data_IF_244684413001
#
_entry.id   IF_244684413001
#
_cell.length_a   1.000
_cell.length_b   1.000
_cell.length_c   1.000
_cell.angle_alpha   90.00
_cell.angle_beta   90.00
_cell.angle_gamma   90.00
#
_symmetry.space_group_name_H-M   'P 1'
#
loop_
_entity.id
_entity.type
_entity.pdbx_description
1 polymer ?
#
# COMPACT_ATOMS: atom_id res chain seq x y z
N UNK A 1 -23.94 -61.90 -4.80
CA UNK A 1 -22.25 -61.91 -4.21
C UNK A 1 -21.76 -60.50 -4.35
N UNK A 2 -22.20 -59.90 -3.24
CA UNK A 2 -21.73 -58.33 -3.01
C UNK A 2 -20.33 -57.74 -4.17
N UNK A 3 -20.55 -56.65 -4.31
CA UNK A 3 -19.32 -56.00 -4.84
C UNK A 3 -18.43 -55.73 -3.58
N UNK A 4 -17.10 -55.67 -3.73
CA UNK A 4 -16.05 -55.21 -3.04
C UNK A 4 -14.79 -54.82 -3.56
N UNK A 5 -15.30 -53.79 -4.84
CA UNK A 5 -14.31 -52.91 -5.03
C UNK A 5 -13.35 -52.12 -4.22
N UNK A 6 -12.65 -52.46 -3.30
CA UNK A 6 -11.68 -51.51 -2.55
C UNK A 6 -11.66 -50.66 -3.17
N UNK A 7 -11.91 -49.00 -2.87
CA UNK A 7 -11.35 -47.61 -2.98
C UNK A 7 -10.48 -46.92 -2.54
N UNK A 8 -9.38 -48.13 -2.33
CA UNK A 8 -8.23 -47.72 -1.69
C UNK A 8 -6.94 -47.80 -2.29
N UNK A 9 -7.21 -47.06 -3.11
CA UNK A 9 -5.94 -46.85 -3.89
C UNK A 9 -5.35 -45.91 -3.38
N UNK A 10 -3.43 -45.56 -2.95
CA UNK A 10 -3.36 -44.98 -2.24
C UNK A 10 -2.60 -43.89 -2.60
N UNK A 11 -3.85 -42.82 -1.73
CA UNK A 11 -3.06 -41.56 -1.54
C UNK A 11 -1.20 -40.85 -1.24
N UNK A 12 -0.60 -42.43 -0.78
CA UNK A 12 0.77 -42.48 -0.60
C UNK A 12 1.78 -42.20 -1.85
N UNK A 13 0.92 -41.98 -3.24
CA UNK A 13 1.79 -42.88 -4.66
C UNK A 13 2.22 -41.27 -4.68
N UNK A 14 1.67 -40.36 -3.62
CA UNK A 14 2.35 -38.80 -4.57
C UNK A 14 3.13 -38.12 -3.40
N UNK A 15 3.32 -39.02 -2.28
CA UNK A 15 4.91 -38.45 -1.48
C UNK A 15 6.27 -39.14 -2.16
N UNK A 16 5.84 -40.01 -2.57
CA UNK A 16 7.52 -40.98 -3.37
C UNK A 16 7.79 -40.37 -4.40
N UNK A 17 7.86 -39.72 -4.91
CA UNK A 17 8.76 -38.77 -6.14
C UNK A 17 9.51 -37.59 -6.05
N UNK A 18 9.52 -37.30 -4.66
CA UNK A 18 10.37 -36.05 -4.07
C UNK A 18 12.04 -36.90 -3.98
N UNK A 19 12.55 -35.98 -4.27
CA UNK A 19 14.13 -36.26 -4.09
C UNK A 19 14.44 -35.93 -2.40
N UNK A 20 15.31 -36.84 -1.40
CA UNK A 20 15.30 -36.50 -0.16
C UNK A 20 16.08 -34.77 0.28
N UNK A 21 16.38 -34.57 -1.32
CA UNK A 21 16.49 -32.83 -0.86
C UNK A 21 15.53 -31.91 -0.78
N UNK A 22 14.66 -32.56 -1.70
CA UNK A 22 13.15 -31.66 -2.12
C UNK A 22 12.37 -31.76 -0.85
N UNK A 23 12.18 -32.73 -0.30
CA UNK A 23 11.54 -33.30 1.27
C UNK A 23 12.68 -32.17 1.76
N UNK A 24 13.36 -31.97 2.43
CA UNK A 24 13.84 -30.85 3.13
C UNK A 24 13.68 -29.90 2.62
N UNK A 25 13.78 -29.31 1.49
CA UNK A 25 13.52 -27.89 1.23
C UNK A 25 11.96 -27.92 1.57
N UNK A 26 10.89 -28.61 1.66
CA UNK A 26 9.62 -28.81 1.47
C UNK A 26 9.41 -28.77 3.25
N UNK A 27 9.71 -28.98 4.04
CA UNK A 27 10.12 -29.05 5.29
C UNK A 27 10.54 -28.19 5.97
N UNK A 28 11.36 -27.08 5.52
CA UNK A 28 12.19 -26.15 6.01
C UNK A 28 11.16 -25.09 5.64
N UNK A 29 10.38 -25.23 4.71
CA UNK A 29 9.30 -24.03 4.41
C UNK A 29 8.03 -24.51 4.96
N UNK A 30 7.99 -25.44 5.94
CA UNK A 30 6.49 -26.27 6.55
C UNK A 30 6.68 -25.70 8.10
N UNK A 31 8.36 -25.63 8.57
CA UNK A 31 8.48 -25.27 10.05
C UNK A 31 8.61 -24.15 10.24
N UNK A 32 8.45 -22.95 9.38
CA UNK A 32 8.72 -21.67 9.34
C UNK A 32 7.43 -20.93 10.03
N UNK A 33 7.70 -19.78 11.02
CA UNK A 33 6.84 -19.85 11.80
C UNK A 33 5.61 -19.55 11.37
N UNK A 34 4.39 -19.36 11.99
CA UNK A 34 2.83 -18.31 11.19
C UNK A 34 3.22 -16.79 11.52
N UNK A 35 3.79 -16.02 10.47
CA UNK A 35 3.49 -15.00 10.16
C UNK A 35 2.61 -14.30 10.26
N UNK A 36 1.55 -14.51 9.72
CA UNK A 36 -0.12 -14.21 9.74
C UNK A 36 -0.38 -13.97 11.00
N UNK A 37 -0.30 -15.06 11.93
CA UNK A 37 -1.10 -15.08 13.36
C UNK A 37 0.33 -14.22 14.21
N UNK A 38 1.40 -13.95 14.16
CA UNK A 38 2.11 -12.91 14.93
C UNK A 38 2.09 -11.57 13.86
N UNK A 39 1.72 -11.59 12.95
CA UNK A 39 1.29 -9.85 12.59
C UNK A 39 -0.03 -10.03 13.12
N UNK A 40 -0.96 -10.18 13.10
CA UNK A 40 -2.37 -9.99 13.88
C UNK A 40 -2.43 -9.79 15.43
N UNK A 41 -1.45 -10.75 15.80
CA UNK A 41 -1.24 -10.92 16.95
C UNK A 41 -0.60 -9.72 17.99
N UNK A 42 0.33 -8.88 17.14
CA UNK A 42 1.22 -7.55 17.41
C UNK A 42 0.04 -6.40 16.57
N UNK A 43 -0.82 -6.61 15.88
CA UNK A 43 -1.73 -5.53 15.68
C UNK A 43 -2.39 -4.82 16.45
N UNK A 44 -3.28 -6.26 17.27
CA UNK A 44 -4.22 -6.32 18.65
C UNK A 44 -2.97 -5.57 19.68
N UNK A 45 -2.19 -5.99 19.90
CA UNK A 45 -1.41 -6.39 20.93
C UNK A 45 -0.78 -4.49 20.95
N UNK A 46 -0.43 -3.88 19.56
CA UNK A 46 0.08 -2.41 19.17
C UNK A 46 -1.12 -1.54 19.76
N UNK A 47 -2.38 -2.19 19.27
CA UNK A 47 -4.01 -1.21 19.43
C UNK A 47 -3.92 -1.30 21.08
N UNK A 48 -3.88 -2.05 21.86
CA UNK A 48 -4.16 -2.03 22.76
C UNK A 48 -3.04 -0.95 23.61
N UNK A 49 -2.02 -1.45 23.85
CA UNK A 49 -0.71 -0.59 24.08
C UNK A 49 -1.02 1.22 23.83
N UNK A 50 -0.91 1.22 22.22
CA UNK A 50 -1.28 2.49 22.33
C UNK A 50 -2.50 3.39 23.10
N UNK A 51 -3.84 2.73 22.84
CA UNK A 51 -4.52 3.06 23.12
C UNK A 51 -4.49 3.33 24.95
N UNK A 52 -3.69 2.77 25.55
CA UNK A 52 -3.63 2.64 26.93
C UNK A 52 -2.76 3.88 27.09
N UNK A 53 -1.54 4.19 26.00
CA UNK A 53 -0.66 5.01 26.12
C UNK A 53 -0.97 6.61 25.67
N UNK A 54 -2.03 6.38 24.93
CA UNK A 54 -2.67 7.69 24.61
C UNK A 54 -3.62 8.00 25.82
N UNK A 55 -3.96 7.40 26.49
CA UNK A 55 -4.78 7.45 27.68
C UNK A 55 -3.82 8.22 28.85
N UNK A 56 -3.00 7.42 29.14
CA UNK A 56 -2.15 8.05 30.13
C UNK A 56 -1.43 9.41 29.69
N UNK A 57 -0.97 9.31 28.40
CA UNK A 57 -0.73 11.07 28.09
C UNK A 57 -1.81 11.93 28.33
N UNK A 58 -2.55 11.59 27.48
CA UNK A 58 -4.39 12.74 27.60
C UNK A 58 -4.25 13.09 29.11
N UNK A 59 -4.35 12.01 29.84
CA UNK A 59 -4.46 12.43 31.75
C UNK A 59 -3.18 13.18 32.28
N UNK A 60 -1.91 12.90 31.40
CA UNK A 60 -0.98 13.34 32.24
C UNK A 60 -1.31 14.98 31.98
N UNK A 61 -1.36 15.55 30.16
CA UNK A 61 -1.64 16.21 29.75
C UNK A 61 -2.71 17.21 30.40
N UNK A 62 -3.92 16.12 30.72
CA UNK A 62 -5.04 17.15 31.54
C UNK A 62 -5.19 17.25 33.16
N UNK A 63 -3.78 16.65 33.40
CA UNK A 63 -3.64 16.99 35.26
C UNK A 63 -2.46 18.65 34.79
N UNK A 64 -1.62 18.70 33.99
CA UNK A 64 -0.60 20.18 33.77
C UNK A 64 -1.51 20.87 33.69
N UNK A 65 -2.79 21.32 33.02
CA UNK A 65 -3.66 22.17 32.74
C UNK A 65 -4.53 22.34 34.41
N UNK A 66 -4.90 21.50 34.55
CA UNK A 66 -5.33 21.06 36.25
C UNK A 66 -4.69 22.03 36.99
N UNK A 67 -3.91 21.88 37.24
CA UNK A 67 -2.61 22.06 38.57
C UNK A 67 -1.88 23.21 38.25
N UNK A 68 -2.33 23.83 37.05
CA UNK A 68 -2.30 25.41 36.72
C UNK A 68 -2.96 26.35 37.74
N UNK A 69 -4.43 25.79 37.25
CA UNK A 69 -5.33 26.59 37.97
C UNK A 69 -5.02 26.90 40.03
N UNK A 70 -4.03 25.80 40.52
CA UNK A 70 -3.74 25.85 41.89
C UNK A 70 -2.90 26.27 42.21
N UNK A 71 -2.12 26.68 41.50
CA UNK A 71 -0.90 27.75 41.95
C UNK A 71 0.52 27.07 41.81
N UNK A 72 -0.12 25.34 41.98
CA UNK A 72 1.02 24.79 42.09
C UNK A 72 2.64 24.62 41.13
N UNK A 73 3.75 24.34 41.42
CA UNK A 73 4.71 24.18 40.79
C UNK A 73 4.50 23.44 39.40
N UNK A 74 4.82 23.79 38.38
CA UNK A 74 4.40 22.54 36.73
C UNK A 74 5.28 22.47 36.20
N UNK A 75 6.46 22.38 36.89
CA UNK A 75 8.04 21.69 36.14
C UNK A 75 7.51 20.21 36.24
N UNK A 76 7.51 19.92 37.58
CA UNK A 76 7.42 18.42 37.29
C UNK A 76 6.23 17.53 36.56
N UNK A 77 4.81 18.09 36.65
CA UNK A 77 3.77 17.89 35.77
C UNK A 77 4.22 17.76 34.64
N UNK A 78 4.69 18.90 33.92
CA UNK A 78 5.33 19.11 32.44
C UNK A 78 6.62 18.20 32.36
N UNK A 79 7.17 18.01 33.21
CA UNK A 79 8.13 16.80 32.86
C UNK A 79 7.72 15.32 32.00
N UNK A 80 6.41 15.09 33.15
CA UNK A 80 5.60 13.94 33.46
C UNK A 80 5.18 13.76 32.02
N UNK A 81 4.50 14.95 31.64
CA UNK A 81 3.22 15.13 30.17
C UNK A 81 4.31 15.17 29.11
N UNK A 82 6.02 15.58 29.39
CA UNK A 82 6.54 15.59 28.29
C UNK A 82 6.81 14.35 27.80
N UNK A 83 7.38 13.24 29.22
CA UNK A 83 7.73 12.21 29.19
C UNK A 83 6.63 11.04 28.89
N UNK A 84 5.78 11.29 28.76
CA UNK A 84 4.75 10.09 28.36
C UNK A 84 4.37 10.54 26.82
N UNK A 85 4.54 11.74 26.30
CA UNK A 85 4.50 12.12 25.19
C UNK A 85 5.61 11.81 24.29
N UNK A 86 6.53 11.49 24.53
CA UNK A 86 7.51 11.30 24.20
C UNK A 86 7.93 9.68 23.55
N UNK A 87 7.28 8.81 25.46
CA UNK A 87 7.13 7.36 25.00
C UNK A 87 6.21 7.05 23.94
N UNK A 88 4.95 7.64 23.89
CA UNK A 88 4.18 7.58 22.81
C UNK A 88 4.69 7.27 21.47
N UNK A 89 5.51 8.35 21.17
CA UNK A 89 5.41 8.95 19.63
C UNK A 89 6.77 7.44 19.69
N UNK A 90 7.75 6.96 20.69
CA UNK A 90 8.82 6.30 20.52
C UNK A 90 8.24 4.90 20.26
N UNK A 91 7.19 4.45 21.06
CA UNK A 91 6.41 3.21 21.12
C UNK A 91 5.66 3.36 19.57
N UNK A 92 5.54 4.27 19.32
CA UNK A 92 4.40 4.15 18.13
C UNK A 92 5.24 3.62 16.51
N UNK A 93 6.32 4.44 16.51
CA UNK A 93 7.30 4.24 15.78
C UNK A 93 7.62 3.14 15.75
N UNK A 94 7.93 2.23 16.96
CA UNK A 94 8.81 1.21 16.97
C UNK A 94 7.86 -0.16 16.37
N UNK A 95 6.65 -0.21 16.73
CA UNK A 95 5.44 -0.86 16.50
C UNK A 95 5.16 -1.13 14.71
N UNK A 96 5.25 0.34 14.20
CA UNK A 96 4.96 0.24 12.78
C UNK A 96 6.06 -0.25 12.27
N UNK A 97 7.31 0.03 12.64
CA UNK A 97 8.43 -0.85 12.14
C UNK A 97 8.22 -2.54 12.01
N UNK A 98 7.69 -2.91 13.73
CA UNK A 98 7.65 -4.09 13.75
C UNK A 98 6.38 -4.77 12.91
N UNK A 99 5.57 -3.87 12.66
CA UNK A 99 4.25 -4.91 11.90
C UNK A 99 4.53 -4.63 10.69
N UNK A 100 5.78 -3.50 10.00
CA UNK A 100 5.86 -3.58 8.37
C UNK A 100 7.23 -4.99 8.21
N UNK A 101 7.86 -5.37 9.48
CA UNK A 101 8.87 -5.81 9.15
C UNK A 101 7.73 -7.49 9.23
N UNK A 102 7.25 -7.97 9.55
CA UNK A 102 6.63 -8.81 9.69
C UNK A 102 5.74 -9.26 8.89
N UNK A 103 4.90 -7.67 8.46
CA UNK A 103 4.50 -7.76 6.67
C UNK A 103 5.34 -8.70 5.49
N UNK A 104 6.65 -8.02 5.28
CA UNK A 104 7.50 -8.69 4.63
C UNK A 104 7.36 -9.82 4.69
N UNK A 105 8.12 -10.23 6.04
CA UNK A 105 8.12 -11.71 6.25
C UNK A 105 6.95 -12.92 5.93
N UNK A 106 5.38 -12.39 6.52
CA UNK A 106 3.95 -12.88 5.58
C UNK A 106 4.19 -12.81 4.27
N UNK A 107 4.07 -12.21 4.03
CA UNK A 107 4.21 -11.78 2.09
C UNK A 107 5.40 -12.91 1.85
N UNK A 108 6.47 -12.70 2.07
CA UNK A 108 7.67 -13.80 1.86
C UNK A 108 6.72 -15.33 2.41
N UNK A 109 6.43 -15.33 3.19
CA UNK A 109 6.04 -17.09 3.39
C UNK A 109 4.78 -17.37 2.45
N UNK A 110 3.99 -16.45 2.54
CA UNK A 110 2.76 -16.53 2.01
C UNK A 110 2.64 -16.83 0.16
N UNK A 111 3.84 -16.09 -0.58
CA UNK A 111 4.51 -16.55 -1.40
C UNK A 111 5.65 -17.92 -2.13
N UNK A 112 5.95 -17.89 -0.77
CA UNK A 112 6.46 -19.47 -1.10
C UNK A 112 5.64 -20.80 -0.66
N UNK A 113 4.44 -20.80 -0.09
CA UNK A 113 3.86 -21.45 0.17
C UNK A 113 3.01 -21.45 -0.58
N UNK A 114 2.14 -20.65 -1.61
CA UNK A 114 2.04 -20.68 -3.21
C UNK A 114 2.66 -21.39 -4.10
N UNK A 115 3.67 -21.06 -4.08
CA UNK A 115 4.91 -21.50 -4.98
C UNK A 115 5.37 -23.29 -4.51
N UNK A 116 5.57 -23.59 -3.54
CA UNK A 116 5.36 -25.13 -3.33
C UNK A 116 4.45 -25.86 -3.15
N UNK A 117 2.99 -25.54 -3.04
CA UNK A 117 1.84 -26.31 -3.54
C UNK A 117 1.88 -26.09 -4.90
N UNK A 118 2.35 -24.79 -5.74
CA UNK A 118 2.01 -25.33 -7.12
C UNK A 118 3.22 -26.18 -7.73
N UNK A 119 4.40 -26.70 -7.11
CA UNK A 119 5.32 -27.52 -7.30
C UNK A 119 5.23 -29.04 -6.98
N UNK A 120 4.23 -29.15 -6.05
CA UNK A 120 3.31 -30.07 -5.39
C UNK A 120 2.48 -30.54 -6.53
N UNK A 121 2.07 -30.06 -7.72
CA UNK A 121 1.13 -30.48 -8.61
C UNK A 121 1.58 -31.12 -9.90
N UNK A 122 0.52 -32.62 -9.66
CA UNK A 122 1.34 -33.32 -10.89
C UNK A 122 1.30 -32.77 -12.67
N UNK A 123 0.83 -31.50 -12.61
CA UNK A 123 1.07 -30.51 -13.67
C UNK A 123 2.18 -28.77 -13.39
N UNK A 124 2.76 -29.49 -13.07
CA UNK A 124 3.92 -28.17 -12.86
C UNK A 124 4.70 -27.44 -13.52
N UNK A 125 4.23 -27.82 -15.45
CA UNK A 125 5.37 -27.02 -16.21
C UNK A 125 4.35 -25.67 -16.37
N UNK A 126 4.95 -24.66 -16.43
CA UNK A 126 4.79 -23.19 -16.65
C UNK A 126 5.15 -23.03 -18.22
N UNK A 127 4.66 -22.30 -18.79
CA UNK A 127 5.52 -21.51 -20.18
C UNK A 127 5.91 -20.71 -20.02
N UNK A 128 7.21 -20.02 -20.78
CA UNK A 128 8.09 -18.88 -20.73
C UNK A 128 6.55 -17.55 -20.48
N UNK A 129 6.37 -17.47 -21.82
CA UNK A 129 5.26 -16.88 -22.10
C UNK A 129 4.44 -16.53 -20.72
N UNK A 130 3.72 -17.48 -20.38
CA UNK A 130 2.97 -17.39 -19.11
C UNK A 130 3.23 -16.89 -18.07
N UNK A 131 4.57 -16.81 -17.82
CA UNK A 131 5.37 -16.53 -16.74
C UNK A 131 5.80 -15.32 -16.56
N UNK A 132 6.29 -14.76 -17.83
CA UNK A 132 6.24 -13.52 -18.60
C UNK A 132 5.34 -12.30 -18.21
N UNK A 133 3.59 -12.96 -19.13
CA UNK A 133 2.67 -12.18 -18.60
C UNK A 133 2.34 -12.02 -16.90
N UNK A 134 2.63 -13.39 -16.39
CA UNK A 134 2.44 -13.13 -15.14
C UNK A 134 2.93 -12.27 -13.65
N UNK A 135 4.40 -12.45 -14.09
CA UNK A 135 5.42 -11.41 -13.70
C UNK A 135 5.03 -9.85 -13.85
N UNK A 136 4.66 -9.52 -15.56
CA UNK A 136 4.22 -7.95 -16.13
C UNK A 136 2.58 -7.63 -15.50
N UNK A 137 2.08 -8.49 -15.01
CA UNK A 137 0.57 -8.18 -14.88
C UNK A 137 -0.50 -7.95 -15.57
N UNK A 138 0.30 -9.02 -16.81
CA UNK A 138 -0.63 -8.75 -18.20
C UNK A 138 -1.17 -10.23 -18.33
N UNK A 139 -2.20 -9.80 -19.14
CA UNK A 139 -2.97 -11.41 -19.34
C UNK A 139 -2.42 -12.33 -20.22
N UNK A 140 -2.59 -13.24 -19.70
CA UNK A 140 -1.81 -14.65 -20.83
C UNK A 140 -1.85 -14.32 -22.17
N UNK A 141 -0.81 -14.81 -23.08
CA UNK A 141 -1.20 -14.22 -24.27
C UNK A 141 -2.08 -15.49 -25.14
N UNK A 142 -2.22 -14.22 -26.07
CA UNK A 142 -3.67 -15.28 -26.82
C UNK A 142 -3.02 -17.11 -27.36
N UNK A 143 -3.99 -17.38 -27.26
CA UNK A 143 -2.99 -19.15 -27.22
C UNK A 143 -3.64 -19.03 -28.69
N UNK A 144 -3.17 -18.97 -29.76
CA UNK A 144 -3.19 -19.85 -30.95
C UNK A 144 -3.43 -21.51 -30.58
N UNK A 145 -4.77 -21.51 -30.81
CA UNK A 145 -5.34 -22.69 -30.97
C UNK A 145 -4.91 -23.30 -32.36
N UNK A 146 -4.34 -24.62 -32.12
CA UNK A 146 -4.16 -24.98 -33.65
C UNK A 146 -5.72 -24.68 -34.13
N UNK A 147 -6.02 -24.55 -35.74
CA UNK A 147 -7.51 -24.67 -36.03
C UNK A 147 -8.13 -26.58 -36.31
N UNK A 148 -8.99 -26.59 -34.97
CA UNK A 148 -9.90 -27.54 -34.89
C UNK A 148 -10.64 -27.69 -35.78
N UNK A 149 -9.86 -28.27 -37.06
CA UNK A 149 -10.08 -28.28 -38.09
C UNK A 149 -12.40 -28.05 -38.34
N UNK A 150 -12.75 -26.80 -38.50
CA UNK A 150 -14.53 -26.96 -38.41
C UNK A 150 -14.26 -27.24 -39.73
N UNK A 151 -15.27 -28.51 -40.32
CA UNK A 151 -15.49 -29.27 -41.58
C UNK A 151 -15.81 -27.52 -42.20
N UNK A 152 -14.93 -27.32 -43.82
CA UNK A 152 -15.08 -27.21 -44.39
C UNK A 152 -16.25 -26.93 -44.97
N UNK A 153 -17.59 -25.67 -45.06
CA UNK A 153 -18.51 -25.27 -45.51
C UNK A 153 -18.62 -26.70 -47.00
N UNK A 154 -19.18 -27.71 -47.44
CA UNK A 154 -18.91 -28.24 -48.86
C UNK A 154 -19.33 -27.21 -50.16
N UNK A 155 -18.77 -26.67 -50.89
CA UNK A 155 -18.94 -26.17 -51.90
C UNK A 155 -20.22 -26.69 -52.79
N UNK A 156 -21.34 -26.09 -52.74
CA UNK A 156 -22.38 -26.44 -54.03
C UNK A 156 -21.80 -25.78 -55.18
N UNK A 157 -21.50 -26.88 -55.86
CA UNK A 157 -20.81 -26.51 -57.58
C UNK A 157 -22.79 -26.63 -57.93
N UNK A 158 -22.68 -25.63 -58.67
CA UNK A 158 -23.38 -25.62 -60.23
C UNK A 158 -24.59 -25.93 -60.54
N UNK A 159 -25.94 -25.02 -60.91
CA UNK A 159 -26.74 -25.23 -61.83
C UNK A 159 -27.02 -23.90 -62.27
N UNK A 160 -26.64 -24.02 -63.31
CA UNK A 160 -26.91 -22.33 -64.11
C UNK A 160 -27.99 -22.41 -64.89
N UNK A 161 -28.41 -21.41 -65.72
CA UNK A 161 -28.91 -19.68 -65.34
C UNK A 161 -29.76 -19.40 -66.08
N UNK A 162 -30.42 -17.98 -65.88
CA UNK A 162 -30.97 -17.16 -66.61
C UNK A 162 -31.43 -15.82 -65.83
N UNK A 163 -31.18 -14.87 -66.33
CA UNK A 163 -31.47 -13.52 -66.58
C UNK A 163 -32.14 -12.32 -65.69
N UNK A 164 -31.74 -11.01 -66.03
CA UNK A 164 -32.07 -9.74 -65.75
C UNK A 164 -32.56 -9.45 -64.28
N UNK A 165 -32.42 -8.49 -63.90
CA UNK A 165 -31.91 -7.00 -64.49
C UNK A 165 -32.00 -6.42 -62.87
N UNK A 166 -30.77 -4.92 -63.18
CA UNK A 166 -31.27 -3.50 -63.18
C UNK A 166 -30.29 -2.90 -61.25
N UNK A 167 -29.71 -1.92 -61.80
CA UNK A 167 -28.88 -1.37 -60.92
C UNK A 167 -29.31 -0.64 -59.98
N UNK A 168 -29.14 0.91 -59.47
CA UNK A 168 -27.99 1.83 -59.23
C UNK A 168 -26.94 1.49 -57.89
N UNK A 169 -25.50 1.76 -58.42
CA UNK A 169 -24.55 2.14 -57.14
C UNK A 169 -24.80 3.81 -56.63
N UNK A 170 -24.73 3.80 -55.39
CA UNK A 170 -23.85 5.06 -55.05
C UNK A 170 -22.40 4.54 -54.43
N UNK A 171 -21.96 6.10 -54.93
CA UNK A 171 -20.53 6.40 -55.06
C UNK A 171 -20.41 7.55 -53.84
N UNK A 172 -18.86 7.54 -53.44
CA UNK A 172 -18.48 9.39 -52.67
C UNK A 172 -18.17 8.89 -51.37
N UNK A 173 -17.35 9.07 -50.50
CA UNK A 173 -15.82 9.49 -50.94
C UNK A 173 -14.99 8.88 -49.81
N UNK A 174 -13.37 9.02 -49.78
CA UNK A 174 -12.66 8.51 -48.65
C UNK A 174 -12.19 9.96 -48.23
N UNK A 175 -11.45 10.00 -47.33
CA UNK A 175 -10.04 10.79 -46.32
C UNK A 175 -10.76 11.48 -45.50
N UNK A 176 -9.57 12.16 -44.54
CA UNK A 176 -8.25 11.77 -44.34
C UNK A 176 -7.85 11.50 -43.21
N UNK A 177 -6.55 11.30 -43.08
CA UNK A 177 -5.03 11.05 -41.67
C UNK A 177 -5.06 12.19 -40.62
N UNK A 178 -4.43 11.42 -40.04
CA UNK A 178 -3.77 12.58 -38.62
C UNK A 178 -4.43 13.60 -37.95
N UNK A 179 -4.69 13.61 -36.63
CA UNK A 179 -5.27 15.20 -35.63
C UNK A 179 -5.08 14.18 -34.32
N UNK A 180 -4.05 14.45 -33.79
CA UNK A 180 -3.92 14.69 -32.19
C UNK A 180 -4.56 15.74 -31.72
N UNK A 181 -5.39 15.74 -31.05
CA UNK A 181 -6.10 16.45 -30.00
C UNK A 181 -6.41 15.52 -28.75
N UNK A 182 -5.52 16.62 -27.59
CA UNK A 182 -5.20 15.98 -26.13
C UNK A 182 -6.45 16.69 -25.63
N UNK A 183 -7.43 16.31 -25.38
CA UNK A 183 -8.53 16.40 -24.65
C UNK A 183 -8.14 17.07 -23.16
N UNK A 184 -8.31 18.77 -22.91
CA UNK A 184 -7.83 19.30 -22.08
C UNK A 184 -8.10 19.37 -20.60
N UNK A 185 -9.03 18.08 -20.14
CA UNK A 185 -9.39 17.81 -18.62
C UNK A 185 -8.30 17.06 -18.54
N UNK A 186 -7.31 16.42 -19.34
CA UNK A 186 -6.12 15.76 -18.88
C UNK A 186 -4.90 16.40 -18.45
N UNK A 187 -5.00 17.52 -19.04
CA UNK A 187 -3.90 17.83 -18.77
C UNK A 187 -3.17 18.25 -17.17
N UNK A 188 -3.91 18.40 -16.33
CA UNK A 188 -4.01 18.65 -15.04
C UNK A 188 -3.04 17.39 -14.66
N UNK A 189 -4.25 16.14 -14.89
CA UNK A 189 -3.17 14.86 -14.29
C UNK A 189 -1.80 14.77 -15.31
N UNK A 190 -1.91 14.66 -15.97
CA UNK A 190 -0.51 14.77 -16.87
C UNK A 190 0.56 15.24 -16.27
N UNK A 191 0.18 16.57 -15.63
CA UNK A 191 1.09 17.40 -15.06
C UNK A 191 1.37 16.78 -13.67
N UNK A 192 0.44 16.18 -13.36
CA UNK A 192 0.91 15.44 -11.93
C UNK A 192 1.43 14.24 -12.12
N UNK A 193 1.34 13.26 -13.21
CA UNK A 193 2.15 12.21 -13.45
C UNK A 193 3.55 12.27 -13.92
N UNK A 194 3.78 13.42 -14.45
CA UNK A 194 5.21 13.93 -15.09
C UNK A 194 5.86 14.63 -14.24
N UNK A 195 5.77 14.80 -12.95
CA UNK A 195 6.56 15.14 -12.18
C UNK A 195 8.20 13.90 -12.17
N UNK A 196 9.12 15.42 -12.49
CA UNK A 196 10.52 14.91 -12.85
C UNK A 196 10.79 14.18 -12.17
N UNK A 197 11.89 13.09 -13.36
CA UNK A 197 12.94 12.00 -12.15
C UNK A 197 14.22 12.88 -12.02
N UNK A 198 14.30 14.23 -11.76
CA UNK A 198 15.72 14.53 -11.27
C UNK A 198 15.12 15.66 -10.00
N UNK A 199 15.08 14.64 -8.62
CA UNK A 199 15.74 15.19 -7.53
C UNK A 199 16.14 13.43 -6.89
N UNK A 200 16.85 13.37 -6.88
CA UNK A 200 18.02 11.90 -5.95
C UNK A 200 17.74 12.51 -4.56
N UNK A 201 17.23 11.48 -4.02
CA UNK A 201 17.28 11.13 -2.07
C UNK A 201 18.89 11.49 -1.43
N UNK A 202 18.87 12.90 -1.91
CA UNK A 202 20.66 13.64 -1.32
C UNK A 202 20.62 14.63 -0.80
N UNK A 203 19.85 15.84 -1.20
CA UNK A 203 19.76 17.19 -0.84
C UNK A 203 19.35 17.80 0.13
N UNK A 204 17.89 16.88 0.46
CA UNK A 204 16.36 17.56 1.43
C UNK A 204 16.99 17.96 2.95
N UNK A 205 18.18 16.85 3.13
CA UNK A 205 18.50 16.54 4.74
C UNK A 205 19.36 18.03 4.83
N UNK A 206 20.77 18.27 4.19
CA UNK A 206 21.44 19.41 3.74
C UNK A 206 20.81 20.98 3.88
N UNK A 207 19.63 20.67 3.33
CA UNK A 207 18.56 21.83 3.21
C UNK A 207 17.95 22.82 4.14
N UNK A 208 17.40 21.17 4.65
CA UNK A 208 16.58 21.47 5.95
C UNK A 208 17.62 22.14 7.07
N UNK A 209 18.58 20.89 7.39
CA UNK A 209 19.57 21.99 8.23
C UNK A 209 19.80 23.30 8.11
N UNK A 210 20.14 23.44 6.92
CA UNK A 210 20.79 25.10 6.29
C UNK A 210 19.34 26.22 6.90
N UNK A 211 18.61 25.69 6.78
CA UNK A 211 17.17 26.52 6.89
C UNK A 211 17.21 26.46 8.21
N UNK A 212 17.24 25.81 9.23
CA UNK A 212 17.21 25.28 10.50
C UNK A 212 17.85 26.58 11.00
N UNK A 213 19.75 26.43 10.95
CA UNK A 213 20.56 27.04 11.49
C UNK A 213 20.65 28.44 10.60
N UNK A 214 20.40 28.82 9.33
CA UNK A 214 19.76 30.04 9.17
C UNK A 214 18.99 30.96 9.78
N UNK A 215 17.46 29.88 10.22
CA UNK A 215 16.71 31.16 10.66
C UNK A 215 16.52 31.00 12.56
N UNK A 216 17.23 29.96 12.90
CA UNK A 216 17.58 30.31 14.11
C UNK A 216 18.61 31.76 14.59
N UNK A 217 20.06 31.77 13.75
CA UNK A 217 20.90 32.90 13.44
C UNK A 217 19.96 33.95 13.25
N UNK A 218 19.60 34.21 12.40
CA UNK A 218 18.15 35.52 12.22
C UNK A 218 17.53 35.93 13.44
N UNK A 219 17.13 34.90 14.28
CA UNK A 219 15.84 35.22 15.43
C UNK A 219 16.60 35.36 16.30
N UNK A 220 18.39 35.29 16.98
CA UNK A 220 18.88 35.58 18.13
C UNK A 220 19.36 36.88 18.34
N UNK A 221 18.92 37.81 17.19
CA UNK A 221 19.65 39.07 17.79
C UNK A 221 18.64 40.43 17.76
N UNK A 222 17.40 39.82 17.80
CA UNK A 222 16.58 41.33 18.79
C UNK A 222 16.69 41.07 20.16
N UNK A 223 17.63 41.66 20.42
CA UNK A 223 17.01 42.21 22.35
C UNK A 223 15.20 42.32 22.29
N UNK A 224 14.73 41.85 23.17
CA UNK A 224 13.07 42.05 23.26
C UNK A 224 13.36 43.24 23.74
N UNK A 225 12.57 44.14 23.11
CA UNK A 225 12.17 45.79 22.94
C UNK A 225 10.87 45.88 22.52
N UNK A 226 9.38 45.71 22.99
CA UNK A 226 9.66 47.06 23.61
C UNK A 226 7.85 46.52 24.58
N UNK A 227 8.43 46.73 25.70
CA UNK A 227 7.46 46.83 26.70
C UNK A 227 6.09 48.04 27.08
N UNK A 228 5.05 47.13 26.53
CA UNK A 228 4.11 47.80 26.69
C UNK A 228 3.69 47.96 28.02
N UNK A 229 4.27 49.19 28.14
CA UNK A 229 3.54 50.27 29.42
C UNK A 229 1.91 50.27 29.66
N UNK A 230 1.30 48.75 30.21
CA UNK A 230 -0.39 49.30 30.67
C UNK A 230 -0.84 50.42 32.10
N UNK A 231 -0.16 51.29 31.86
CA UNK A 231 -0.25 52.09 32.86
C UNK A 231 -1.55 53.07 32.85
N UNK A 232 -2.53 52.78 33.38
CA UNK A 232 -3.48 53.52 33.37
C UNK A 232 -3.69 55.07 32.90
N UNK A 233 -5.37 54.99 32.49
CA UNK A 233 -6.28 56.63 32.81
C UNK A 233 -6.86 56.28 33.82
N UNK A 234 -6.90 57.03 35.01
CA UNK A 234 -7.73 57.46 36.22
C UNK A 234 -9.00 57.91 35.51
N UNK A 235 -9.98 57.73 35.55
CA UNK A 235 -11.34 58.24 35.81
C UNK A 235 -11.97 58.63 37.23
N UNK A 236 -11.93 59.63 37.93
CA UNK A 236 -13.03 59.94 39.01
C UNK A 236 -14.03 59.14 39.42
N UNK A 237 -14.30 58.77 41.29
CA UNK A 237 -15.44 58.37 41.80
C UNK A 237 -16.84 59.70 41.84
N UNK A 238 -18.04 59.21 41.92
CA UNK A 238 -19.31 59.66 42.05
C UNK A 238 -19.51 59.04 43.57
N UNK A 239 -19.59 59.74 44.60
CA UNK A 239 -20.06 59.38 45.78
C UNK A 239 -21.23 60.13 45.99
N UNK A 240 -22.65 59.50 45.92
CA UNK A 240 -23.54 61.08 46.49
C UNK A 240 -24.50 60.03 47.52
N UNK A 241 -24.05 59.65 48.81
CA UNK A 241 -24.58 59.32 49.81
C UNK A 241 -25.86 61.20 49.86
N UNK A 242 -27.24 60.87 50.06
CA UNK A 242 -28.25 61.34 50.77
C UNK A 242 -29.30 60.59 50.85
#
# INVERSE_FOLDING_TARGET
MSDDRSEDEPLMDSFNWYSNWEQQCVEALESEPDYENQLHNEKELYSQQMWTKFQTTASAIAQLYKDRTLGVSLWVPFQTAAGTVTSLYKDSVDCMRRCSDLGVEMGKQKRCKEIMNWARKKRRMIRREDLLAYLAGKPPPPRSHPHRSSPKPRMMVCGSPSSQSQTPSMMIAPAPTTGTDPDPELHTFREALSGSPVSRRGGRQAELSAFISNELARHHKRPASHDVDMGSPTHKRMRTTL
#
